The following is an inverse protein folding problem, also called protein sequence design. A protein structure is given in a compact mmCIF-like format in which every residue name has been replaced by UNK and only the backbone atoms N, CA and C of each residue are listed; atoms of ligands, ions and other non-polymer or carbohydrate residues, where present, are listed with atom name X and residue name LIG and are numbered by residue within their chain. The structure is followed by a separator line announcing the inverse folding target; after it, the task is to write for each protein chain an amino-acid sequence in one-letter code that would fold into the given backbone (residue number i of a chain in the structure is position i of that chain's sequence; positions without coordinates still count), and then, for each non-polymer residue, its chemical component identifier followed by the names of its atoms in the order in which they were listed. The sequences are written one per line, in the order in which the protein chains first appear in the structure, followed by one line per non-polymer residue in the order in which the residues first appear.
data_IF_822410238814
#
_entry.id   IF_822410238814
#
_cell.length_a   1.000
_cell.length_b   1.000
_cell.length_c   1.000
_cell.angle_alpha   90.00
_cell.angle_beta   90.00
_cell.angle_gamma   90.00
#
_symmetry.space_group_name_H-M   'P 1'
#
loop_
_entity.id
_entity.type
_entity.pdbx_description
1 polymer ?
#
# COMPACT_ATOMS: atom_id res chain seq x y z
N UNK A 1 -13.49 23.12 2.94
CA UNK A 1 -11.92 23.15 2.97
C UNK A 1 -11.81 21.70 1.90
N UNK A 2 -11.83 21.51 1.01
CA UNK A 2 -11.77 20.51 -0.07
C UNK A 2 -10.93 19.55 0.52
N UNK A 3 -11.59 18.31 0.76
CA UNK A 3 -10.80 16.92 1.51
C UNK A 3 -10.16 16.30 0.19
N UNK A 4 -8.68 16.85 0.41
CA UNK A 4 -7.55 15.74 -0.63
C UNK A 4 -7.54 15.04 -0.41
N UNK A 5 -7.36 13.77 -1.46
CA UNK A 5 -7.06 12.40 -1.66
C UNK A 5 -5.67 12.77 -0.45
N UNK A 6 -4.73 13.59 -0.97
CA UNK A 6 -3.86 13.51 0.21
C UNK A 6 -4.22 13.82 2.17
N UNK A 7 -5.12 14.47 2.32
CA UNK A 7 -5.70 14.52 3.67
C UNK A 7 -6.25 13.23 4.20
N UNK A 8 -7.51 12.17 3.41
CA UNK A 8 -7.60 11.28 3.25
C UNK A 8 -6.42 9.83 3.57
N UNK A 9 -5.48 10.15 2.48
CA UNK A 9 -4.19 9.03 3.01
C UNK A 9 -3.05 8.99 4.29
N UNK A 10 -2.82 10.35 4.73
CA UNK A 10 -2.62 10.76 5.83
C UNK A 10 -3.58 10.58 7.12
N UNK A 11 -4.40 10.42 6.90
CA UNK A 11 -5.76 10.00 7.91
C UNK A 11 -5.77 8.39 8.07
N UNK A 12 -5.93 8.06 7.02
CA UNK A 12 -5.78 6.42 7.19
C UNK A 12 -4.51 6.04 7.42
N UNK A 13 -3.23 6.31 6.88
CA UNK A 13 -1.79 5.96 7.58
C UNK A 13 -2.16 6.26 8.53
N UNK A 14 -2.21 7.55 9.29
CA UNK A 14 -2.28 7.30 10.48
C UNK A 14 -3.28 6.20 12.22
N UNK A 15 -4.47 6.13 10.82
CA UNK A 15 -5.29 5.30 11.87
C UNK A 15 -4.45 3.71 11.73
N UNK A 16 -3.83 3.28 10.81
CA UNK A 16 -3.21 2.09 10.31
C UNK A 16 -2.14 2.10 11.99
N UNK A 17 -1.26 3.09 11.65
CA UNK A 17 -0.37 2.95 12.64
C UNK A 17 -0.69 2.89 14.13
N UNK A 18 -1.62 3.98 14.46
CA UNK A 18 -2.33 3.93 15.62
C UNK A 18 -3.13 2.40 16.14
N UNK A 19 -3.76 1.86 15.26
CA UNK A 19 -4.66 0.25 14.93
C UNK A 19 -4.10 -0.46 14.40
N UNK A 20 -3.02 -1.18 14.71
CA UNK A 20 -2.39 -2.48 13.98
C UNK A 20 -3.14 -3.76 13.95
N UNK A 21 -3.83 -4.05 15.44
CA UNK A 21 -4.52 -4.89 15.96
C UNK A 21 -5.81 -4.88 15.31
N UNK A 22 -6.18 -3.99 14.76
CA UNK A 22 -7.43 -4.32 14.01
C UNK A 22 -7.28 -4.49 12.19
N UNK A 23 -7.36 -5.74 12.28
CA UNK A 23 -7.18 -5.99 10.93
C UNK A 23 -8.01 -5.60 9.94
N UNK A 24 -9.48 -5.98 10.53
CA UNK A 24 -10.98 -5.17 9.21
C UNK A 24 -10.06 -3.72 8.70
N UNK A 25 -10.31 -2.73 9.98
CA UNK A 25 -9.94 -1.53 9.99
C UNK A 25 -8.71 -1.21 9.21
N UNK A 26 -7.92 -1.86 9.02
CA UNK A 26 -6.41 -1.81 8.00
C UNK A 26 -6.64 -2.16 6.48
N UNK A 27 -7.71 -3.42 6.85
CA UNK A 27 -8.14 -3.93 5.41
C UNK A 27 -8.75 -2.67 4.75
N UNK A 28 -9.99 -2.01 5.17
CA UNK A 28 -10.96 -1.28 4.99
C UNK A 28 -10.03 -0.16 4.75
N UNK A 29 -8.73 0.14 5.25
CA UNK A 29 -8.04 1.42 5.33
C UNK A 29 -7.02 0.92 3.34
N UNK A 30 -6.82 0.37 3.60
CA UNK A 30 -5.81 -0.74 2.56
C UNK A 30 -7.03 -0.69 1.27
N UNK A 31 -8.11 -1.37 1.29
CA UNK A 31 -8.55 -0.92 -0.01
C UNK A 31 -9.54 0.54 -0.23
N UNK A 32 -9.44 1.24 0.55
CA UNK A 32 -9.65 2.70 0.87
C UNK A 32 -8.62 3.19 -0.14
N UNK A 33 -7.22 2.64 0.14
CA UNK A 33 -6.53 3.39 -0.58
C UNK A 33 -5.91 3.20 -2.41
N UNK A 34 -6.25 1.79 -1.98
CA UNK A 34 -6.43 1.20 -3.33
C UNK A 34 -7.43 1.67 -4.16
N UNK A 35 -8.76 1.55 -4.08
CA UNK A 35 -9.71 2.45 -4.70
C UNK A 35 -9.76 3.96 -4.64
N UNK A 36 -8.56 4.91 -3.97
CA UNK A 36 -8.31 6.11 -4.38
C UNK A 36 -7.42 6.19 -5.55
N UNK A 37 -7.42 6.73 -6.50
CA UNK A 37 -6.93 6.92 -7.56
C UNK A 37 -5.92 8.08 -7.21
N UNK A 38 -4.58 6.95 -6.01
CA UNK A 38 -3.78 7.69 -5.58
C UNK A 38 -2.40 7.30 -6.85
N UNK A 39 -1.99 8.41 -6.81
CA UNK A 39 -0.62 8.89 -8.16
C UNK A 39 0.61 8.45 -7.47
N UNK A 40 1.70 8.08 -8.10
CA UNK A 40 3.09 8.32 -7.61
C UNK A 40 3.60 9.70 -6.87
N UNK A 41 2.18 11.32 -7.76
CA UNK A 41 3.04 11.96 -6.81
C UNK A 41 2.31 12.21 -5.21
N UNK A 42 1.51 11.85 -5.51
CA UNK A 42 0.50 11.26 -3.53
C UNK A 42 1.31 10.09 -3.22
N UNK A 43 2.38 9.18 -3.41
CA UNK A 43 2.75 8.66 -2.68
C UNK A 43 3.84 9.02 -2.34
N UNK A 44 4.84 10.15 -2.70
CA UNK A 44 5.62 10.99 -2.65
C UNK A 44 5.59 11.94 -1.40
N UNK A 45 4.28 12.75 -1.84
CA UNK A 45 4.04 13.94 -0.57
C UNK A 45 3.79 12.98 0.14
N UNK A 46 2.41 11.97 0.17
CA UNK A 46 2.22 11.59 1.75
C UNK A 46 2.90 10.65 2.09
N UNK A 47 4.02 10.07 2.00
CA UNK A 47 5.15 9.24 2.48
C UNK A 47 4.42 7.66 2.56
N UNK A 48 2.95 7.14 2.20
CA UNK A 48 2.16 6.30 2.39
C UNK A 48 2.51 5.25 2.09
N UNK A 49 3.72 4.90 1.24
CA UNK A 49 4.19 3.81 0.53
C UNK A 49 5.18 3.22 2.07
N UNK A 50 5.54 4.23 2.79
CA UNK A 50 6.49 4.26 3.79
C UNK A 50 5.58 2.85 4.83
N UNK A 51 4.09 3.45 5.41
CA UNK A 51 3.65 3.04 6.31
C UNK A 51 2.70 1.44 5.69
N UNK A 52 2.46 1.64 4.34
CA UNK A 52 2.08 0.34 3.98
C UNK A 52 3.19 -0.99 3.66
N UNK A 53 4.36 -0.33 3.28
CA UNK A 53 5.76 -0.67 3.59
C UNK A 53 5.59 -1.58 5.12
N UNK A 54 5.29 -0.71 5.97
CA UNK A 54 5.38 -1.00 7.45
C UNK A 54 4.11 -2.24 7.36
N UNK A 55 3.18 -2.05 6.94
CA UNK A 55 2.23 -3.42 6.89
C UNK A 55 2.16 -4.57 6.84
N UNK A 56 3.10 -4.69 5.66
CA UNK A 56 3.34 -6.48 4.94
C UNK A 56 4.30 -6.92 6.43
N UNK A 57 4.70 -6.57 6.95
CA UNK A 57 4.85 -7.21 8.41
C UNK A 57 3.77 -7.69 9.26
N UNK A 58 2.59 -7.17 9.15
CA UNK A 58 1.42 -7.58 9.86
C UNK A 58 0.83 -9.18 9.50
N UNK A 59 0.64 -10.12 9.93
CA UNK A 59 0.42 -11.36 9.60
C UNK A 59 -1.48 -11.17 9.43
N UNK A 60 -1.73 -12.24 8.29
CA UNK A 60 -3.31 -12.50 7.97
C UNK A 60 -3.18 -11.59 6.57
N UNK A 61 -4.31 -11.82 5.84
CA UNK A 61 -4.94 -10.90 4.80
C UNK A 61 -4.65 -9.05 5.01
N UNK A 62 -4.31 -8.71 5.51
CA UNK A 62 -3.75 -7.15 5.99
C UNK A 62 -2.32 -7.10 4.72
N UNK A 63 -1.20 -8.17 5.69
CA UNK A 63 0.05 -8.01 5.28
C UNK A 63 -0.28 -8.73 3.57
N UNK A 64 -1.24 -9.25 3.33
CA UNK A 64 -0.90 -10.20 1.61
C UNK A 64 -1.71 -8.53 0.75
N UNK A 65 -2.58 -7.92 1.25
CA UNK A 65 -3.24 -6.42 0.79
C UNK A 65 -2.20 -5.79 0.29
N UNK A 66 -1.44 -5.60 1.77
CA UNK A 66 -0.19 -4.21 1.64
C UNK A 66 0.61 -4.56 0.51
N UNK A 67 1.06 -5.84 0.70
CA UNK A 67 2.19 -6.12 -0.45
C UNK A 67 2.08 -6.06 -1.76
N UNK A 68 0.58 -6.62 -2.02
CA UNK A 68 -0.08 -6.42 -3.48
C UNK A 68 0.04 -4.82 -3.41
N UNK A 69 -0.35 -4.41 -2.87
CA UNK A 69 -0.70 -2.42 -2.58
C UNK A 69 1.07 -2.13 -3.61
N UNK A 70 1.48 -2.34 -2.19
CA UNK A 70 3.52 -1.62 -2.56
C UNK A 70 4.15 -2.47 -4.03
N UNK A 71 3.75 -3.48 -3.94
CA UNK A 71 4.07 -3.78 -5.34
C UNK A 71 3.54 -3.15 -6.76
N UNK A 72 2.12 -3.06 -6.66
CA UNK A 72 1.59 -1.88 -7.43
C UNK A 72 1.77 -1.09 -7.72
N UNK A 73 2.42 -0.23 -6.87
CA UNK A 73 2.83 1.13 -6.46
C UNK A 73 4.44 1.00 -6.80
N UNK A 74 5.02 0.34 -6.20
CA UNK A 74 6.30 0.18 -6.74
C UNK A 74 6.55 -0.12 -8.73
N UNK A 75 5.91 -0.90 -9.37
CA UNK A 75 5.76 -1.33 -10.76
C UNK A 75 4.82 0.48 -11.32
N UNK A 76 4.24 1.35 -10.65
CA UNK A 76 3.55 2.25 -10.87
C UNK A 76 4.78 3.34 -11.03
N UNK A 77 5.46 3.56 -9.94
CA UNK A 77 6.27 4.48 -10.01
C UNK A 77 7.56 4.08 -11.01
N UNK A 78 7.86 3.13 -11.45
CA UNK A 78 8.79 2.57 -11.98
C UNK A 78 8.74 2.12 -13.08
N UNK A 79 7.27 2.35 -13.20
CA UNK A 79 7.11 2.65 -15.01
C UNK A 79 6.69 3.79 -15.20
N UNK A 80 6.93 4.80 -14.54
CA UNK A 80 6.88 6.09 -14.83
C UNK A 80 7.93 6.82 -15.04
N UNK A 81 9.11 5.96 -14.25
CA UNK A 81 10.71 6.07 -14.73
C UNK A 81 11.32 5.51 -15.44
N UNK A 82 10.84 4.65 -15.82
CA UNK A 82 11.63 3.30 -16.65
C UNK A 82 10.67 2.46 -17.53
N UNK A 83 10.58 2.62 -18.82
CA UNK A 83 9.96 1.18 -19.49
C UNK A 83 10.93 0.35 -19.28
N UNK A 84 11.07 -0.79 -18.39
CA UNK A 84 12.01 -1.87 -18.21
C UNK A 84 10.73 -2.69 -16.89
N UNK A 85 10.36 -4.10 -17.56
CA UNK A 85 10.61 -5.11 -16.96
C UNK A 85 11.41 -5.53 -15.37
N UNK A 86 10.82 -6.09 -15.00
CA UNK A 86 10.95 -7.20 -13.70
C UNK A 86 10.08 -7.20 -12.86
N UNK A 87 10.06 -8.76 -12.66
CA UNK A 87 10.47 -9.74 -11.58
C UNK A 87 8.81 -10.24 -10.54
N UNK A 88 8.38 -11.27 -10.93
CA UNK A 88 7.20 -11.91 -10.56
C UNK A 88 7.86 -12.94 -8.96
N UNK A 89 8.40 -11.94 -7.96
CA UNK A 89 8.27 -13.22 -6.70
C UNK A 89 7.36 -13.11 -6.09
N UNK A 90 6.52 -14.25 -6.73
CA UNK A 90 5.53 -15.39 -5.73
C UNK A 90 6.33 -16.05 -6.10
N UNK A 91 7.38 -16.22 -4.67
CA UNK A 91 7.90 -17.42 -3.77
C UNK A 91 7.03 -18.49 -3.92
N UNK A 92 7.16 -19.66 -4.47
CA UNK A 92 6.50 -20.59 -4.66
C UNK A 92 6.23 -21.67 -3.30
N UNK A 93 5.21 -22.04 -2.58
CA UNK A 93 5.88 -23.19 -1.73
C UNK A 93 6.26 -24.47 -2.32
N UNK A 94 7.08 -24.69 -1.81
CA UNK A 94 7.66 -26.09 -2.32
C UNK A 94 6.69 -27.15 -1.44
N UNK A 95 5.66 -27.67 -2.01
CA UNK A 95 5.10 -29.05 -1.32
C UNK A 95 6.01 -30.24 -1.81
N UNK A 96 6.88 -30.97 -1.08
CA UNK A 96 7.30 -32.02 -1.08
C UNK A 96 7.81 -32.64 0.60
#
# INVERSE_FOLDING_TARGET
MASSVLDLVKHYQHAIEKHPNDENKVLRCIDKLFNLAVTVQHLQETGVGRTVNALRKEPGEVGQAARSLVYKWKLMVAAEESDTETDTNNDSEPTF
#
